data_IF_944382435524
#
_entry.id   IF_944382435524
#
_cell.length_a   1.000
_cell.length_b   1.000
_cell.length_c   1.000
_cell.angle_alpha   90.00
_cell.angle_beta   90.00
_cell.angle_gamma   90.00
#
_symmetry.space_group_name_H-M   'P 1'
#
loop_
_entity.id
_entity.type
_entity.pdbx_description
1 polymer ?
#
# COMPACT_ATOMS: atom_id res chain seq x y z
N UNK A 1 -0.27 -6.03 15.57
CA UNK A 1 -1.22 -6.89 16.23
C UNK A 1 -1.82 -7.41 15.23
N UNK A 2 -1.63 -8.71 15.22
CA UNK A 2 -2.22 -9.52 14.63
C UNK A 2 -3.28 -10.20 15.00
N UNK A 3 -4.49 -9.81 13.74
CA UNK A 3 -5.52 -11.21 14.59
C UNK A 3 -6.18 -12.56 14.00
N UNK A 4 -6.47 -12.94 14.62
CA UNK A 4 -7.30 -14.31 13.94
C UNK A 4 -8.73 -14.03 12.49
N UNK A 5 -8.19 -15.00 12.31
CA UNK A 5 -8.84 -14.75 10.76
C UNK A 5 -10.73 -14.46 10.92
N UNK A 6 -11.02 -15.16 11.97
CA UNK A 6 -12.75 -15.07 12.42
C UNK A 6 -12.89 -13.46 12.42
N UNK A 7 -12.18 -13.14 13.72
CA UNK A 7 -11.99 -11.48 14.19
C UNK A 7 -11.28 -10.75 12.98
N UNK A 8 -10.58 -10.96 11.98
CA UNK A 8 -10.24 -10.10 11.00
C UNK A 8 -11.34 -9.90 10.05
N UNK A 9 -11.99 -11.08 9.48
CA UNK A 9 -13.37 -11.14 8.69
C UNK A 9 -13.94 -10.24 9.55
N UNK A 10 -14.56 -10.39 10.58
CA UNK A 10 -15.52 -9.53 11.59
C UNK A 10 -15.23 -7.69 10.97
N UNK A 11 -13.98 -7.47 11.61
CA UNK A 11 -13.66 -6.00 11.20
C UNK A 11 -13.67 -5.17 9.67
N UNK A 12 -12.83 -6.56 8.74
CA UNK A 12 -13.46 -6.22 6.81
C UNK A 12 -14.92 -6.08 7.07
N UNK A 13 -15.66 -6.77 7.18
CA UNK A 13 -17.10 -6.56 7.36
C UNK A 13 -17.74 -5.04 7.95
N UNK A 14 -17.66 -4.80 9.01
CA UNK A 14 -18.20 -3.96 9.93
C UNK A 14 -17.14 -2.95 10.00
N UNK A 15 -16.12 -2.42 9.50
CA UNK A 15 -15.33 -1.13 9.88
C UNK A 15 -14.96 -0.76 8.50
N UNK A 16 -14.29 0.79 8.00
CA UNK A 16 -13.28 0.88 7.30
C UNK A 16 -11.89 0.63 7.94
N UNK A 17 -10.79 0.09 6.95
CA UNK A 17 -9.62 0.02 7.88
C UNK A 17 -8.80 1.00 7.52
N UNK A 18 -7.90 1.71 8.55
CA UNK A 18 -6.80 2.76 8.17
C UNK A 18 -5.43 1.93 7.47
N UNK A 19 -5.16 2.78 6.69
CA UNK A 19 -3.40 2.22 6.41
C UNK A 19 -2.79 3.35 5.71
N UNK A 20 -1.82 2.78 5.27
CA UNK A 20 -0.54 3.86 5.16
C UNK A 20 -0.28 3.28 3.78
N UNK A 21 0.05 4.36 2.81
CA UNK A 21 0.32 3.75 1.23
C UNK A 21 1.70 4.90 1.22
N UNK A 22 2.74 4.28 0.60
CA UNK A 22 4.10 4.93 0.41
C UNK A 22 4.26 4.86 -1.05
N UNK A 23 4.49 5.94 -1.72
CA UNK A 23 4.37 6.69 -2.89
C UNK A 23 5.98 7.03 -2.74
N UNK A 24 6.57 5.58 -3.15
CA UNK A 24 8.65 5.54 -3.39
C UNK A 24 9.11 6.22 -4.23
N UNK A 25 9.46 7.58 -4.33
CA UNK A 25 10.24 8.02 -5.43
C UNK A 25 11.63 7.95 -5.75
N UNK A 26 12.48 7.80 -6.54
CA UNK A 26 13.55 7.45 -6.86
C UNK A 26 14.19 9.09 -7.25
N UNK A 27 15.23 9.40 -7.63
CA UNK A 27 16.36 10.41 -8.24
C UNK A 27 16.08 10.49 -9.17
N UNK A 28 15.38 9.41 -10.89
CA UNK A 28 14.63 10.27 -11.41
C UNK A 28 13.28 10.94 -11.58
N UNK A 29 12.77 10.42 -10.32
CA UNK A 29 11.41 10.76 -10.20
C UNK A 29 10.32 9.52 -10.58
N UNK A 30 10.93 8.30 -10.79
CA UNK A 30 10.33 6.75 -10.98
C UNK A 30 9.47 6.16 -9.57
N UNK A 31 8.71 5.51 -9.82
CA UNK A 31 7.43 5.75 -8.53
C UNK A 31 7.74 3.63 -8.26
N UNK A 32 7.95 3.46 -7.06
CA UNK A 32 8.22 1.75 -7.11
C UNK A 32 6.87 1.05 -6.50
N UNK A 33 6.58 0.50 -7.77
CA UNK A 33 5.19 -0.18 -7.42
C UNK A 33 5.26 -1.97 -7.48
N UNK A 34 4.38 -2.61 -6.47
CA UNK A 34 4.71 -4.23 -6.67
C UNK A 34 3.20 -4.67 -7.72
N UNK A 35 3.69 -6.13 -8.15
CA UNK A 35 2.91 -6.90 -8.74
C UNK A 35 1.80 -7.11 -7.71
N UNK A 36 0.76 -6.64 -7.35
CA UNK A 36 -0.03 -7.85 -6.16
C UNK A 36 -0.70 -9.07 -6.14
N UNK A 37 -0.39 -9.99 -5.43
CA UNK A 37 -0.66 -11.65 -5.43
C UNK A 37 -1.87 -12.49 -4.21
N UNK A 38 -2.48 -10.94 -3.82
CA UNK A 38 -3.63 -11.03 -2.78
C UNK A 38 -4.56 -9.97 -3.41
N UNK A 39 -6.18 -10.33 -2.74
CA UNK A 39 -6.87 -9.40 -2.52
C UNK A 39 -7.41 -8.22 -1.44
N UNK A 40 -7.60 -6.93 -1.80
CA UNK A 40 -7.73 -6.38 -3.07
C UNK A 40 -6.95 -6.32 -4.12
N UNK A 41 -7.22 -6.13 -5.39
CA UNK A 41 -6.66 -5.30 -6.17
C UNK A 41 -5.88 -6.58 -6.47
N UNK A 42 -5.74 -7.88 -6.75
CA UNK A 42 -5.47 -9.01 -7.20
C UNK A 42 -4.52 -8.74 -8.67
N UNK A 43 -3.47 -8.65 -9.38
CA UNK A 43 -2.98 -9.14 -10.50
C UNK A 43 -2.48 -7.64 -10.74
N UNK A 44 -3.14 -6.59 -9.81
CA UNK A 44 -3.00 -4.99 -10.44
C UNK A 44 -1.43 -4.79 -10.01
N UNK A 45 -1.00 -3.58 -10.66
CA UNK A 45 0.47 -2.69 -9.97
C UNK A 45 -0.12 -1.87 -8.41
N UNK A 46 0.28 -1.84 -7.71
CA UNK A 46 -0.05 -1.23 -6.56
C UNK A 46 1.27 -0.46 -5.72
N UNK A 47 0.78 0.37 -5.48
CA UNK A 47 2.14 1.44 -4.12
C UNK A 47 1.98 0.44 -3.06
N UNK A 48 3.69 0.39 -2.23
CA UNK A 48 3.29 -0.51 -1.27
C UNK A 48 2.86 -0.09 -0.12
N UNK A 49 2.08 -0.28 0.95
CA UNK A 49 1.48 0.38 1.61
C UNK A 49 1.33 -1.34 3.01
N UNK A 50 0.53 -0.56 4.02
CA UNK A 50 -0.06 -1.75 4.75
C UNK A 50 -1.65 -1.11 5.70
N UNK A 51 -1.63 -1.72 6.28
CA UNK A 51 -3.07 -1.79 7.41
C UNK A 51 -2.10 -0.86 8.78
N UNK A 52 -2.92 0.15 9.78
CA UNK A 52 -2.27 0.55 11.21
C UNK A 52 -3.21 -0.22 11.96
N UNK A 53 -2.01 -0.81 12.87
CA UNK A 53 -2.48 -1.64 13.97
C UNK A 53 -3.00 -0.84 15.29
N UNK A 54 -4.31 -1.61 15.80
CA UNK A 54 -4.62 -0.80 17.08
C UNK A 54 -3.65 -0.35 18.18
N UNK A 55 -3.70 0.34 18.07
CA UNK A 55 -2.47 1.09 19.62
C UNK A 55 -1.53 1.45 18.86
N UNK A 56 -1.13 1.65 17.60
CA UNK A 56 -0.25 1.85 17.09
C UNK A 56 0.31 3.33 16.70
N UNK A 57 1.17 3.86 16.70
CA UNK A 57 1.03 5.17 16.53
C UNK A 57 1.82 5.56 15.17
N UNK A 58 0.86 6.58 14.54
CA UNK A 58 1.39 6.97 13.11
C UNK A 58 2.76 7.23 12.57
N UNK A 59 3.46 7.16 13.72
CA UNK A 59 5.22 7.13 13.43
C UNK A 59 5.31 5.50 13.40
N UNK A 60 5.28 4.63 14.43
CA UNK A 60 5.10 3.27 14.15
C UNK A 60 4.70 2.85 13.26
N UNK A 61 3.74 3.16 12.82
CA UNK A 61 3.33 2.58 11.99
C UNK A 61 3.80 2.94 10.41
N UNK A 62 4.52 4.22 10.21
CA UNK A 62 5.13 4.62 8.82
C UNK A 62 6.88 3.95 9.51
N UNK A 63 7.00 3.58 10.33
CA UNK A 63 8.56 2.61 10.67
C UNK A 63 8.24 1.24 10.21
N UNK A 64 7.59 0.08 10.89
CA UNK A 64 7.18 -0.66 10.48
C UNK A 64 6.80 -1.24 9.05
N UNK A 65 5.66 -0.50 7.94
CA UNK A 65 5.56 -0.72 7.10
C UNK A 65 6.65 -0.24 5.74
N UNK A 66 7.35 0.51 6.31
CA UNK A 66 8.26 0.74 5.75
C UNK A 66 9.01 -0.46 5.58
N UNK A 67 9.77 -0.82 6.39
CA UNK A 67 10.32 -2.00 6.87
C UNK A 67 9.98 -3.42 6.05
N UNK A 68 8.95 -3.45 6.14
CA UNK A 68 8.26 -4.75 5.80
C UNK A 68 7.77 -4.63 4.39
N UNK A 69 7.38 -3.45 4.15
CA UNK A 69 7.23 -3.60 2.58
C UNK A 69 8.54 -2.77 1.77
N UNK A 70 9.47 -2.17 2.61
CA UNK A 70 10.46 -1.41 1.70
C UNK A 70 12.05 -2.95 1.89
N UNK A 71 12.06 -2.97 2.80
CA UNK A 71 13.20 -3.69 3.24
C UNK A 71 13.80 -3.26 4.35
N UNK A 72 13.86 -1.86 4.45
CA UNK A 72 14.26 -0.70 4.97
C UNK A 72 13.11 0.35 6.15
N UNK A 73 13.90 0.66 7.57
CA UNK A 73 12.70 1.37 8.20
C UNK A 73 13.17 2.87 7.86
N UNK A 74 12.09 3.31 7.55
CA UNK A 74 12.07 5.04 7.27
C UNK A 74 11.64 5.79 8.25
N UNK A 75 11.59 6.87 8.91
CA UNK A 75 11.25 7.38 9.76
C UNK A 75 9.51 8.82 8.77
N UNK A 76 8.63 9.11 9.09
CA UNK A 76 7.93 9.48 9.10
C UNK A 76 7.64 10.76 8.81
N UNK A 77 8.95 11.29 9.40
CA UNK A 77 9.15 12.64 9.51
C UNK A 77 9.92 13.16 8.34
N UNK A 78 10.54 12.08 7.85
CA UNK A 78 11.60 12.34 6.17
C UNK A 78 10.83 11.66 4.77
N UNK A 79 9.03 11.95 4.97
CA UNK A 79 8.35 11.99 4.17
C UNK A 79 6.93 12.63 4.29
N UNK A 80 6.30 13.48 3.49
CA UNK A 80 5.47 14.39 2.87
C UNK A 80 4.17 13.55 2.98
N UNK A 81 3.17 14.16 3.84
CA UNK A 81 1.89 13.68 3.60
C UNK A 81 0.81 14.18 2.43
N UNK A 82 0.89 13.32 1.20
CA UNK A 82 -0.01 14.23 -0.16
C UNK A 82 -1.56 13.94 0.60
N UNK A 83 -1.84 12.81 1.13
CA UNK A 83 -3.54 13.40 1.24
C UNK A 83 -4.06 12.40 2.19
N UNK A 84 -5.37 12.40 2.29
CA UNK A 84 -6.27 11.29 2.78
C UNK A 84 -7.05 10.63 1.70
N UNK A 85 -7.25 9.68 1.76
CA UNK A 85 -7.66 8.99 0.52
C UNK A 85 -8.64 7.81 1.04
N UNK A 86 -9.78 7.79 0.25
CA UNK A 86 -10.32 6.66 0.49
C UNK A 86 -10.59 5.43 -0.99
N UNK A 87 -10.50 4.33 -0.28
CA UNK A 87 -10.45 2.87 -1.40
C UNK A 87 -11.48 1.81 -1.17
N UNK A 88 -12.32 1.61 -1.89
CA UNK A 88 -13.10 0.61 -2.06
C UNK A 88 -13.16 -0.44 -3.16
N UNK A 89 -13.07 -1.60 -2.18
CA UNK A 89 -13.38 -3.01 -3.57
C UNK A 89 -14.22 -3.81 -2.84
N UNK A 90 -14.91 -3.93 -3.80
CA UNK A 90 -16.02 -5.22 -4.11
C UNK A 90 -15.64 -6.68 -3.36
N UNK A 91 -14.34 -6.83 -3.74
CA UNK A 91 -13.91 -7.86 -2.57
C UNK A 91 -12.83 -7.90 -1.46
N UNK A 92 -12.51 -8.94 -0.83
CA UNK A 92 -11.35 -8.83 0.19
C UNK A 92 -10.62 -10.13 0.43
N UNK A 93 -9.59 -10.50 0.98
CA UNK A 93 -8.73 -11.06 1.63
C UNK A 93 -9.74 -12.70 1.52
N UNK A 94 -10.71 -12.69 1.91
CA UNK A 94 -11.97 -13.42 2.59
C UNK A 94 -12.60 -13.96 1.47
N UNK A 95 -12.84 -13.21 0.39
CA UNK A 95 -14.00 -13.55 -0.67
C UNK A 95 -13.36 -13.01 -2.03
N UNK A 96 -13.75 -13.44 -2.93
CA UNK A 96 -13.94 -12.56 -4.31
C UNK A 96 -15.43 -11.76 -4.07
N UNK A 97 -15.45 -11.02 -4.85
CA UNK A 97 -16.97 -10.11 -5.41
C UNK A 97 -18.40 -10.75 -5.11
N UNK A 98 -19.15 -10.57 -4.14
CA UNK A 98 -20.52 -11.13 -4.37
C UNK A 98 -20.33 -12.37 -3.24
N UNK A 99 -19.25 -12.83 -3.04
CA UNK A 99 -19.15 -14.19 -2.15
C UNK A 99 -18.48 -14.22 -0.35
N UNK A 100 -18.38 -12.50 -0.28
CA UNK A 100 -18.00 -12.44 0.95
C UNK A 100 -17.58 -11.04 1.35
N UNK A 101 -17.30 -10.03 2.32
CA UNK A 101 -17.21 -8.96 2.46
C UNK A 101 -16.19 -8.15 1.94
N UNK A 102 -16.64 -7.05 1.53
CA UNK A 102 -16.07 -5.70 0.27
C UNK A 102 -15.40 -5.34 1.47
N UNK A 103 -14.38 -4.36 0.62
CA UNK A 103 -13.33 -3.58 1.51
C UNK A 103 -13.21 -2.17 1.65
N UNK A 104 -13.07 -1.70 2.59
CA UNK A 104 -13.40 -0.16 2.62
C UNK A 104 -11.53 0.40 3.36
N UNK A 105 -11.17 1.18 2.72
CA UNK A 105 -9.93 1.92 3.48
C UNK A 105 -10.08 2.91 3.41
N UNK A 106 -9.49 4.03 4.81
CA UNK A 106 -9.21 5.25 4.81
C UNK A 106 -7.18 5.20 4.85
N UNK A 107 -7.20 5.44 3.50
CA UNK A 107 -5.77 5.61 3.12
C UNK A 107 -4.95 7.07 3.58
N UNK A 108 -3.93 6.66 4.17
CA UNK A 108 -3.15 8.20 4.73
C UNK A 108 -1.74 7.94 4.05
N UNK A 109 -2.20 8.30 2.16
CA UNK A 109 -0.52 8.87 0.86
C UNK A 109 1.15 9.40 1.96
N UNK A 110 1.92 8.64 2.05
CA UNK A 110 3.40 9.32 1.36
C UNK A 110 3.63 9.66 0.95
N UNK A 111 4.23 10.43 0.32
CA UNK A 111 5.73 10.19 -0.84
C UNK A 111 6.77 10.37 0.09
N UNK A 112 7.59 9.81 -0.13
CA UNK A 112 8.97 9.66 0.15
C UNK A 112 9.89 9.45 -0.80
N UNK A 113 11.03 10.21 -0.73
CA UNK A 113 12.27 10.56 -1.99
C UNK A 113 13.51 9.73 -1.22
N UNK A 114 13.63 8.63 -2.06
CA UNK A 114 15.13 7.74 -1.84
C UNK A 114 16.41 8.89 -2.28
N UNK A 115 17.65 9.31 -1.34
CA UNK A 115 18.72 9.16 -2.07
C UNK A 115 19.02 8.41 -3.16
N UNK A 116 20.33 8.87 -3.94
CA UNK A 116 20.95 8.23 -5.08
C UNK A 116 21.69 7.22 -4.26
N UNK A 117 22.16 6.94 -3.33
CA UNK A 117 23.05 5.83 -2.57
C UNK A 117 21.91 4.70 -2.11
N UNK A 118 20.83 4.94 -1.35
CA UNK A 118 19.66 4.37 -1.27
C UNK A 118 19.19 3.22 -2.13
N UNK A 119 19.13 1.80 -1.83
CA UNK A 119 18.34 0.99 -2.53
C UNK A 119 17.85 -0.19 -2.07
N UNK A 120 16.61 -0.30 -2.12
CA UNK A 120 15.34 -1.28 -1.62
C UNK A 120 15.75 -2.78 -1.97
N UNK A 121 15.58 -3.48 -1.11
CA UNK A 121 15.32 -5.10 -1.22
C UNK A 121 13.82 -5.52 -0.63
N UNK A 122 12.89 -5.12 -1.42
CA UNK A 122 11.56 -5.59 -1.07
C UNK A 122 11.17 -6.79 -0.69
N UNK A 123 10.34 -7.67 0.18
CA UNK A 123 10.32 -8.71 0.25
C UNK A 123 9.47 -8.94 -0.91
N UNK A 124 9.13 -10.13 -1.26
CA UNK A 124 8.09 -10.45 -2.38
C UNK A 124 6.76 -11.68 -1.84
N UNK A 125 6.09 -11.24 -0.12
CA UNK A 125 5.70 -12.08 0.34
C UNK A 125 4.37 -11.89 -0.62
N UNK A 126 3.72 -10.30 -0.50
CA UNK A 126 2.90 -9.84 -0.56
C UNK A 126 2.74 -9.26 -2.32
N UNK A 127 3.91 -9.21 -2.96
CA UNK A 127 4.00 -9.02 -4.37
C UNK A 127 5.14 -9.95 -5.10
N UNK A 128 4.28 -10.49 -6.56
CA UNK A 128 5.23 -11.41 -7.18
C UNK A 128 6.27 -10.50 -7.60
N UNK A 129 6.34 -9.32 -7.94
CA UNK A 129 7.36 -7.92 -9.10
C UNK A 129 7.41 -7.28 -8.57
N UNK A 130 8.39 -6.43 -8.31
CA UNK A 130 8.44 -4.85 -7.94
C UNK A 130 9.10 -4.37 -9.56
N UNK A 131 8.73 -3.30 -9.62
CA UNK A 131 9.66 -2.37 -10.68
C UNK A 131 9.55 -0.67 -10.35
N UNK A 132 10.20 -0.04 -10.70
CA UNK A 132 10.56 1.59 -11.01
C UNK A 132 9.14 1.91 -12.22
N UNK A 133 8.40 2.40 -12.23
CA UNK A 133 7.46 3.24 -13.19
C UNK A 133 7.68 4.79 -13.23
N UNK A 134 8.03 4.36 -14.69
CA UNK A 134 8.38 6.35 -15.22
C UNK A 134 6.78 6.82 -14.72
N UNK A 135 6.43 7.91 -14.24
CA UNK A 135 5.17 8.61 -14.08
C UNK A 135 3.88 8.54 -15.49
N UNK A 136 4.77 9.19 -16.51
CA UNK A 136 4.16 9.11 -17.83
C UNK A 136 3.52 7.55 -18.11
N UNK A 137 4.01 7.07 -17.63
CA UNK A 137 3.83 5.25 -18.21
C UNK A 137 2.75 4.82 -17.00
N UNK A 138 2.95 5.19 -16.09
CA UNK A 138 1.96 4.77 -14.54
C UNK A 138 0.80 5.32 -14.70
N UNK A 139 0.20 6.57 -15.14
CA UNK A 139 -0.93 7.53 -14.95
C UNK A 139 -1.30 6.55 -16.02
N UNK A 140 -1.12 6.05 -16.75
CA UNK A 140 -1.92 6.26 -18.47
C UNK A 140 -1.99 4.08 -18.66
N UNK A 141 -1.50 2.95 -17.50
CA UNK A 141 -1.50 2.10 -17.52
C UNK A 141 -2.53 1.58 -17.22
N UNK A 142 -4.03 0.59 -18.00
CA UNK A 142 -4.65 -0.62 -17.19
C UNK A 142 -4.19 -1.29 -16.18
N UNK A 143 -2.53 -1.06 -16.11
CA UNK A 143 -2.29 -2.28 -15.19
C UNK A 143 -1.78 -2.18 -13.93
N UNK A 144 -1.37 -0.73 -13.99
CA UNK A 144 -1.71 -0.04 -12.87
C UNK A 144 -3.19 0.66 -11.96
N UNK A 145 -3.32 0.01 -11.00
CA UNK A 145 -5.08 0.52 -10.42
C UNK A 145 -4.92 1.80 -10.06
N UNK A 146 -6.31 2.11 -10.33
CA UNK A 146 -6.97 3.13 -10.12
C UNK A 146 -6.71 4.19 -9.36
N UNK A 147 -6.79 3.48 -7.82
CA UNK A 147 -6.35 4.18 -6.79
C UNK A 147 -4.57 4.58 -6.69
N UNK A 148 -3.99 3.73 -7.24
CA UNK A 148 -2.69 3.98 -7.10
C UNK A 148 -2.34 5.33 -8.17
N UNK A 149 -2.99 5.14 -9.19
CA UNK A 149 -2.68 6.14 -10.57
C UNK A 149 -3.50 8.01 -10.03
N UNK A 150 -4.30 7.70 -8.97
CA UNK A 150 -4.98 8.85 -8.27
C UNK A 150 -3.42 9.40 -7.37
N UNK A 151 -2.50 9.44 -7.08
CA UNK A 151 -1.77 9.76 -6.51
C UNK A 151 -0.90 10.40 -7.43
N UNK A 152 -0.81 10.53 -8.62
CA UNK A 152 0.08 10.71 -9.32
C UNK A 152 -0.97 11.55 -10.30
#
# INVERSE_FOLDING_TARGET
>A
MWLDLPTFQTVVASTPLVAIDLVVRNSRGDALLGLRVNRPAYGYWFVPGGRIYKNESLNSAFRRISRDELGHPFERAHARLLGVFEHFYDDSVFANAGAGPDTHYVVLSYCLELADHQTLQPPTEQHRQYRWWPQDELRFSPRVHENTRAYF
#
